data_IF_698099965416
#
_entry.id   IF_698099965416
#
_cell.length_a   1.000
_cell.length_b   1.000
_cell.length_c   1.000
_cell.angle_alpha   90.00
_cell.angle_beta   90.00
_cell.angle_gamma   90.00
#
_symmetry.space_group_name_H-M   'P 1'
#
loop_
_entity.id
_entity.type
_entity.pdbx_description
1 polymer ?
#
# COMPACT_ATOMS: atom_id res chain seq x y z
N UNK A 1 0.73 -2.52 -20.27
CA UNK A 1 1.48 -1.23 -20.13
C UNK A 1 2.33 -1.63 -18.53
N UNK A 2 3.62 -1.01 -18.01
CA UNK A 2 3.85 -1.21 -17.03
C UNK A 2 4.08 -0.08 -16.17
N UNK A 3 4.01 -0.12 -14.69
CA UNK A 3 4.19 1.27 -13.85
C UNK A 3 4.41 1.06 -12.82
N UNK A 4 5.34 1.54 -12.22
CA UNK A 4 6.47 0.73 -10.76
C UNK A 4 6.54 2.84 -9.73
N UNK A 5 5.57 2.34 -9.01
CA UNK A 5 6.03 3.90 -7.45
C UNK A 5 6.60 2.50 -6.26
N UNK A 6 7.51 3.90 -6.09
CA UNK A 6 8.12 3.12 -5.09
C UNK A 6 8.18 4.50 -3.95
N UNK A 7 7.95 4.48 -2.51
CA UNK A 7 7.51 5.23 -1.21
C UNK A 7 8.23 5.30 -0.45
N UNK A 8 8.85 5.94 -0.10
CA UNK A 8 10.34 6.22 0.96
C UNK A 8 9.72 7.25 2.12
N UNK A 9 9.76 6.67 3.00
CA UNK A 9 9.07 7.42 3.99
C UNK A 9 9.87 7.45 5.62
N UNK A 10 10.76 8.28 5.71
CA UNK A 10 12.00 8.46 6.41
C UNK A 10 11.84 9.60 7.79
N UNK A 11 11.23 9.88 8.08
CA UNK A 11 10.46 11.56 8.93
C UNK A 11 9.33 12.38 8.69
N UNK A 12 9.50 12.96 9.22
CA UNK A 12 8.39 14.10 9.46
C UNK A 12 7.39 13.89 10.54
N UNK A 13 6.96 14.76 11.17
CA UNK A 13 6.13 15.03 12.05
C UNK A 13 4.94 14.26 12.13
N UNK A 14 4.10 14.34 11.03
CA UNK A 14 3.09 13.40 9.95
C UNK A 14 3.41 13.88 8.78
N UNK A 15 3.02 12.46 7.78
CA UNK A 15 3.08 12.49 6.78
C UNK A 15 1.93 11.19 6.60
N UNK A 16 1.30 11.87 5.05
CA UNK A 16 0.29 11.01 4.46
C UNK A 16 -0.17 11.05 2.95
N UNK A 17 0.47 9.49 2.49
CA UNK A 17 0.63 9.39 1.40
C UNK A 17 -0.56 8.91 1.00
N UNK A 18 -1.06 9.17 0.05
CA UNK A 18 -2.53 8.69 -0.89
C UNK A 18 -1.69 8.66 -2.25
N UNK A 19 -2.09 7.21 -2.95
CA UNK A 19 -1.78 6.40 -3.83
C UNK A 19 -3.25 5.86 -4.34
N UNK A 20 -3.31 6.07 -5.33
CA UNK A 20 -4.43 6.01 -5.98
C UNK A 20 -4.14 5.41 -7.40
N UNK A 21 -4.19 4.07 -8.07
CA UNK A 21 -3.98 3.77 -9.21
C UNK A 21 -4.87 2.90 -10.07
N UNK A 22 -5.32 3.56 -11.01
CA UNK A 22 -6.42 2.95 -11.89
C UNK A 22 -5.64 2.07 -13.00
N UNK A 23 -6.32 1.05 -13.29
CA UNK A 23 -5.72 0.08 -14.57
C UNK A 23 -7.05 -0.09 -15.72
N UNK A 24 -7.30 1.20 -16.31
CA UNK A 24 -8.22 1.22 -17.42
C UNK A 24 -8.26 0.11 -18.80
N UNK A 25 -6.56 -0.31 -19.14
CA UNK A 25 -5.97 -0.86 -20.05
C UNK A 25 -5.94 -2.57 -19.81
N UNK A 26 -6.15 -3.16 -20.35
CA UNK A 26 -5.83 -4.73 -20.66
C UNK A 26 -4.78 -5.12 -20.09
N UNK A 27 -3.61 -6.02 -19.87
CA UNK A 27 -2.39 -6.21 -19.64
C UNK A 27 -1.77 -5.24 -18.83
N UNK A 28 -2.54 -4.33 -18.16
CA UNK A 28 -1.44 -3.65 -17.25
C UNK A 28 -0.68 -4.25 -16.11
N UNK A 29 0.42 -4.13 -16.05
CA UNK A 29 1.28 -4.23 -14.80
C UNK A 29 1.14 -3.41 -13.53
N UNK A 30 1.18 -3.50 -12.38
CA UNK A 30 1.66 -2.16 -11.39
C UNK A 30 1.95 -2.45 -10.03
N UNK A 31 3.27 -1.96 -9.91
CA UNK A 31 4.23 -2.17 -8.88
C UNK A 31 4.20 -1.04 -7.86
N UNK A 32 3.47 -1.58 -6.48
CA UNK A 32 3.46 -0.41 -5.27
C UNK A 32 3.83 -0.25 -4.50
N UNK A 33 5.45 -0.52 -3.75
CA UNK A 33 6.35 -0.57 -3.03
C UNK A 33 6.39 0.61 -1.81
N UNK A 34 6.05 -0.07 -0.70
CA UNK A 34 6.67 1.81 0.26
C UNK A 34 7.39 0.96 1.19
N UNK A 35 8.60 1.79 1.86
CA UNK A 35 9.31 1.56 3.08
C UNK A 35 9.55 2.45 3.70
N UNK A 36 8.80 2.26 5.41
CA UNK A 36 8.83 3.48 5.93
C UNK A 36 9.83 3.21 7.32
N UNK A 37 10.45 3.81 7.48
CA UNK A 37 11.57 4.02 9.06
C UNK A 37 11.72 4.99 9.64
N UNK A 38 10.69 4.75 10.62
CA UNK A 38 10.47 6.33 11.33
C UNK A 38 10.73 5.81 12.90
N UNK A 39 11.19 7.51 13.68
CA UNK A 39 11.53 6.69 15.42
C UNK A 39 10.76 8.10 15.88
N UNK A 40 11.14 8.35 17.32
CA UNK A 40 10.91 9.75 18.08
C UNK A 40 8.82 9.53 18.23
N UNK A 41 8.39 10.70 17.63
CA UNK A 41 7.29 10.92 17.89
C UNK A 41 6.15 11.15 16.15
N UNK A 42 6.99 10.30 15.32
CA UNK A 42 7.02 10.62 13.87
C UNK A 42 5.61 9.89 13.37
N UNK A 43 4.71 9.97 12.57
CA UNK A 43 3.82 9.50 12.20
C UNK A 43 3.64 9.32 10.66
N UNK A 44 3.63 8.24 10.03
CA UNK A 44 3.26 8.10 9.06
C UNK A 44 2.36 6.95 8.42
N UNK A 45 1.37 7.89 7.66
CA UNK A 45 0.43 6.78 7.08
C UNK A 45 0.57 6.64 5.36
N UNK A 46 -0.10 5.29 4.87
CA UNK A 46 -0.57 5.18 3.97
C UNK A 46 -1.90 4.65 3.40
N UNK A 47 -2.29 5.62 2.45
CA UNK A 47 -3.82 5.23 2.33
C UNK A 47 -3.23 4.78 0.42
N UNK A 48 -3.84 3.55 0.25
CA UNK A 48 -3.71 2.98 -0.89
C UNK A 48 -4.86 2.66 -1.88
N UNK A 49 -4.77 2.77 -3.11
CA UNK A 49 -6.26 2.68 -3.88
C UNK A 49 -5.87 1.47 -5.05
N UNK A 50 -6.08 0.30 -5.32
CA UNK A 50 -5.48 -0.20 -6.80
C UNK A 50 -6.87 -0.68 -7.03
N UNK A 51 -7.69 0.05 -8.25
CA UNK A 51 -8.73 0.34 -8.97
C UNK A 51 -8.48 -0.84 -10.20
N UNK A 52 -9.01 -2.07 -10.35
CA UNK A 52 -9.01 -3.12 -11.41
C UNK A 52 -9.67 -3.09 -12.11
N UNK A 53 -10.07 -2.48 -13.39
CA UNK A 53 -11.28 -2.29 -14.34
C UNK A 53 -11.31 -3.00 -15.20
N UNK A 54 -10.01 -3.24 -15.91
CA UNK A 54 -9.75 -3.82 -17.44
C UNK A 54 -9.30 -5.24 -17.17
N UNK A 55 -9.79 -6.42 -17.42
CA UNK A 55 -9.33 -7.70 -17.29
C UNK A 55 -7.63 -7.84 -17.88
N UNK A 56 -7.51 -8.98 -17.52
CA UNK A 56 -5.89 -9.23 -17.13
C UNK A 56 -4.46 -8.55 -16.88
N UNK A 57 -5.01 -8.05 -15.97
CA UNK A 57 -4.26 -6.81 -15.25
C UNK A 57 -3.75 -7.36 -14.17
N UNK A 58 -1.93 -6.98 -13.66
CA UNK A 58 -1.54 -7.79 -12.82
C UNK A 58 -0.96 -6.36 -11.39
N UNK A 59 -1.52 -6.41 -10.36
CA UNK A 59 -0.81 -5.07 -9.20
C UNK A 59 -0.04 -5.98 -8.18
N UNK A 60 0.80 -5.44 -8.03
CA UNK A 60 1.64 -5.89 -6.80
C UNK A 60 1.98 -5.39 -5.73
N UNK A 61 1.49 -5.32 -4.34
CA UNK A 61 2.11 -4.48 -2.84
C UNK A 61 2.40 -4.72 -2.03
N UNK A 62 4.31 -4.09 -1.64
CA UNK A 62 4.61 -4.56 -0.94
C UNK A 62 5.51 -3.69 -0.06
N UNK A 63 4.54 -3.33 1.28
CA UNK A 63 4.43 -2.46 2.00
C UNK A 63 5.16 -3.02 3.20
N UNK A 64 6.44 -1.80 4.05
CA UNK A 64 7.42 -2.47 5.01
C UNK A 64 7.55 -1.51 5.82
N UNK A 65 7.47 -1.52 7.41
CA UNK A 65 7.72 -0.69 8.19
C UNK A 65 8.62 -1.36 9.02
N UNK A 66 9.81 0.06 9.30
CA UNK A 66 10.18 -0.41 11.05
C UNK A 66 10.20 0.81 11.89
N UNK A 67 9.72 0.60 12.84
CA UNK A 67 8.68 1.97 13.90
C UNK A 67 9.79 1.76 15.26
N UNK A 68 10.57 3.07 15.49
CA UNK A 68 11.11 2.91 17.03
C UNK A 68 10.37 3.52 17.86
N UNK A 69 10.79 4.25 19.01
CA UNK A 69 10.30 5.09 20.49
C UNK A 69 8.92 4.74 20.43
N UNK A 70 8.09 5.90 19.89
CA UNK A 70 6.29 6.01 19.95
C UNK A 70 5.94 6.87 18.60
N UNK A 71 6.64 5.86 17.56
CA UNK A 71 6.31 6.25 16.11
C UNK A 71 4.94 5.64 15.58
N UNK A 72 4.44 5.92 15.22
CA UNK A 72 3.30 5.26 14.48
C UNK A 72 2.80 5.42 13.09
N UNK A 73 2.76 4.20 12.50
CA UNK A 73 2.51 3.59 11.07
C UNK A 73 1.13 3.53 11.18
N UNK A 74 0.55 3.79 9.68
CA UNK A 74 -0.70 3.65 9.75
C UNK A 74 -0.39 2.62 7.88
N UNK A 75 -1.16 1.59 7.62
CA UNK A 75 -1.28 1.40 6.49
C UNK A 75 -2.28 0.85 6.21
N UNK A 76 -3.43 1.34 4.94
CA UNK A 76 -4.34 1.47 4.37
C UNK A 76 -4.70 1.18 2.86
N UNK A 77 -4.85 0.21 3.06
CA UNK A 77 -5.07 -0.45 1.26
C UNK A 77 -5.95 -1.23 1.08
N UNK A 78 -6.69 -0.67 -0.37
CA UNK A 78 -7.80 -1.13 -0.34
C UNK A 78 -7.48 -1.45 -1.91
N UNK A 79 -8.27 -2.73 -2.23
CA UNK A 79 -7.93 -3.39 -3.53
C UNK A 79 -9.66 -3.34 -3.88
N UNK A 80 -9.85 -2.76 -5.53
CA UNK A 80 -11.35 -2.76 -6.04
C UNK A 80 -11.23 -3.56 -7.16
N UNK A 81 -11.96 -4.43 -7.28
CA UNK A 81 -12.03 -5.16 -8.39
C UNK A 81 -13.37 -5.26 -8.79
N UNK A 82 -13.62 -4.33 -10.27
CA UNK A 82 -15.10 -4.28 -11.08
C UNK A 82 -15.29 -5.73 -11.69
N UNK A 83 -16.38 -6.14 -11.74
CA UNK A 83 -16.85 -7.26 -12.84
C UNK A 83 -16.20 -7.67 -13.77
N UNK A 84 -16.27 -6.44 -14.80
CA UNK A 84 -15.60 -6.94 -16.36
C UNK A 84 -13.92 -7.16 -15.89
N UNK A 85 -13.06 -7.22 -15.02
CA UNK A 85 -11.92 -7.06 -14.51
C UNK A 85 -11.90 -8.74 -14.27
N UNK A 86 -11.94 -9.46 -15.09
CA UNK A 86 -11.45 -10.87 -15.25
C UNK A 86 -10.69 -11.06 -15.26
N UNK A 87 -9.25 -12.32 -14.51
CA UNK A 87 -8.19 -12.74 -14.85
C UNK A 87 -7.32 -12.01 -14.14
N UNK A 88 -7.53 -11.09 -13.43
CA UNK A 88 -6.78 -10.16 -12.57
C UNK A 88 -5.89 -11.12 -11.49
N UNK A 89 -4.54 -10.30 -11.33
CA UNK A 89 -3.27 -11.29 -10.49
C UNK A 89 -3.15 -10.02 -8.98
N UNK A 90 -3.98 -10.28 -8.12
CA UNK A 90 -3.37 -8.83 -7.50
C UNK A 90 -2.95 -9.65 -6.17
N UNK A 91 -1.70 -9.40 -5.62
CA UNK A 91 -0.81 -9.65 -4.10
C UNK A 91 -0.93 -7.69 -3.19
N UNK A 92 -1.22 -8.35 -2.11
CA UNK A 92 -0.65 -7.41 -1.66
C UNK A 92 -0.34 -7.58 0.12
N UNK A 93 0.81 -7.18 0.14
CA UNK A 93 1.82 -8.08 1.70
C UNK A 93 2.21 -6.10 2.53
N UNK A 94 2.09 -6.26 3.39
CA UNK A 94 2.77 -5.57 5.14
C UNK A 94 3.00 -6.38 6.10
N UNK A 95 4.70 -6.11 5.91
CA UNK A 95 5.06 -6.42 7.13
C UNK A 95 5.85 -5.48 7.63
N UNK A 96 5.77 -5.65 8.73
CA UNK A 96 6.37 -4.35 9.91
C UNK A 96 6.92 -5.13 11.08
N UNK A 97 8.30 -4.25 11.75
CA UNK A 97 8.90 -4.38 12.86
C UNK A 97 8.57 -3.28 13.75
N UNK A 98 8.16 -3.74 14.77
CA UNK A 98 8.55 -2.76 15.88
C UNK A 98 9.75 -2.88 16.43
N UNK A 99 10.61 -2.01 17.09
CA UNK A 99 11.51 -1.76 17.47
C UNK A 99 11.51 -1.81 19.28
N UNK A 100 10.02 -1.10 19.52
CA UNK A 100 10.16 -0.37 21.06
C UNK A 100 8.69 -1.27 21.54
N UNK A 101 8.16 -1.21 22.42
CA UNK A 101 7.40 -2.05 23.23
C UNK A 101 6.05 -0.42 22.89
N UNK A 102 6.34 0.45 22.58
CA UNK A 102 5.97 1.87 22.52
C UNK A 102 5.62 2.22 21.13
N UNK A 103 5.89 1.97 19.92
CA UNK A 103 5.68 1.71 18.50
C UNK A 103 4.47 1.35 18.38
N UNK A 104 3.91 1.57 17.64
CA UNK A 104 2.07 1.20 16.75
C UNK A 104 2.49 1.43 15.77
N UNK A 105 2.06 0.13 14.58
CA UNK A 105 1.70 -0.03 13.30
C UNK A 105 -0.06 -0.56 13.44
N UNK A 106 -1.05 0.59 12.81
CA UNK A 106 -2.10 -0.53 12.11
C UNK A 106 -2.62 -0.75 10.92
N UNK A 107 -2.70 -1.56 10.31
CA UNK A 107 -2.38 -1.96 9.31
C UNK A 107 -4.16 -2.73 8.95
N UNK A 108 -4.88 -2.12 7.91
CA UNK A 108 -6.02 -2.22 7.15
C UNK A 108 -6.15 -2.87 5.72
N UNK A 109 -5.85 -3.92 5.64
CA UNK A 109 -5.73 -4.73 4.17
C UNK A 109 -7.52 -4.29 3.43
N UNK A 110 -8.05 -3.93 2.18
CA UNK A 110 -9.28 -4.40 2.00
C UNK A 110 -9.23 -4.57 0.82
N UNK A 111 -10.91 -5.54 0.70
CA UNK A 111 -10.78 -6.13 -0.63
C UNK A 111 -11.51 -5.93 -0.88
N UNK A 112 -12.24 -5.24 -2.20
CA UNK A 112 -13.95 -5.78 -2.76
C UNK A 112 -13.96 -6.51 -4.28
N UNK A 113 -14.35 -7.27 -4.39
CA UNK A 113 -14.32 -8.27 -5.49
C UNK A 113 -15.83 -8.61 -6.04
N UNK A 114 -15.86 -7.64 -7.40
CA UNK A 114 -17.54 -8.01 -8.09
C UNK A 114 -16.91 -8.69 -9.70
N UNK A 115 -16.18 -9.28 -9.65
CA UNK A 115 -15.81 -10.29 -10.96
C UNK A 115 -15.97 -11.78 -10.83
#
# INVERSE_FOLDING_TARGET
SIASVHTFSFGGKLTRNNLNFYQHGEHASSVMNGITLIEDTQHVDHNTLVHHIAPNCTSHQDYKGVFNDRAVGVFNGKIYVEKEAQKLDAFQQNNNILISDKATINAKPQLEIFA
#
